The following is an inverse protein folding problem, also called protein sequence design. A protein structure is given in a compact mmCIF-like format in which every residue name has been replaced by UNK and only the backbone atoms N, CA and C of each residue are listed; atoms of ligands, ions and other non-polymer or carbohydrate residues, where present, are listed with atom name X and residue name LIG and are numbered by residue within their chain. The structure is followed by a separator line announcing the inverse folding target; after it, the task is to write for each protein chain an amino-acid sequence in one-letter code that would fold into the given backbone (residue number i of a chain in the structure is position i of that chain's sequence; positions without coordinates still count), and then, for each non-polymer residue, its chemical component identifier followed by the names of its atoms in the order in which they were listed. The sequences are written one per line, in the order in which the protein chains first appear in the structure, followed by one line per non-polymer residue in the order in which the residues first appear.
data_IF_817388641142
#
_entry.id   IF_817388641142
#
_cell.length_a   1.000
_cell.length_b   1.000
_cell.length_c   1.000
_cell.angle_alpha   90.00
_cell.angle_beta   90.00
_cell.angle_gamma   90.00
#
_symmetry.space_group_name_H-M   'P 1'
#
loop_
_entity.id
_entity.type
_entity.pdbx_description
1 polymer ?
#
# COMPACT_ATOMS: atom_id res chain seq x y z
N UNK A 1 -36.98 -67.83 28.01
CA UNK A 1 -36.36 -68.19 26.61
C UNK A 1 -36.38 -67.07 26.03
N UNK A 2 -34.77 -67.39 25.46
CA UNK A 2 -34.64 -66.14 24.53
C UNK A 2 -34.02 -67.19 22.95
N UNK A 3 -34.28 -66.79 22.07
CA UNK A 3 -34.17 -67.16 20.88
C UNK A 3 -33.11 -66.41 20.29
N UNK A 4 -32.19 -67.31 20.02
CA UNK A 4 -31.07 -66.53 19.18
C UNK A 4 -31.17 -66.76 17.38
N UNK A 5 -30.43 -65.57 16.52
CA UNK A 5 -30.14 -65.68 15.38
C UNK A 5 -28.93 -64.97 15.28
N UNK A 6 -27.96 -65.57 14.51
CA UNK A 6 -26.98 -65.03 13.86
C UNK A 6 -26.83 -64.91 12.73
N UNK A 7 -25.99 -64.18 12.28
CA UNK A 7 -25.55 -63.41 11.17
C UNK A 7 -24.66 -63.91 10.52
N UNK A 8 -24.25 -64.42 9.67
CA UNK A 8 -22.96 -64.87 8.97
C UNK A 8 -21.58 -64.02 8.94
N UNK A 9 -20.39 -64.30 8.61
CA UNK A 9 -19.59 -63.54 8.36
C UNK A 9 -18.95 -64.32 7.06
N UNK A 10 -18.92 -62.76 6.13
CA UNK A 10 -18.50 -63.04 4.90
C UNK A 10 -17.37 -62.90 4.27
N UNK A 11 -16.60 -63.99 3.64
CA UNK A 11 -15.16 -64.53 3.69
C UNK A 11 -14.47 -63.13 2.79
N UNK A 12 -13.26 -63.19 3.30
CA UNK A 12 -12.43 -62.20 2.23
C UNK A 12 -11.68 -63.28 1.28
N UNK A 13 -11.88 -62.92 0.08
CA UNK A 13 -11.15 -63.06 -1.14
C UNK A 13 -9.92 -62.91 -1.02
N UNK A 14 -9.14 -63.48 -1.37
CA UNK A 14 -7.41 -63.91 -1.82
C UNK A 14 -7.07 -63.10 -2.97
N UNK A 15 -6.74 -61.95 -3.19
CA UNK A 15 -6.23 -61.03 -4.48
C UNK A 15 -4.72 -61.60 -4.63
N UNK A 16 -4.28 -62.35 -5.24
CA UNK A 16 -3.15 -62.67 -5.94
C UNK A 16 -2.13 -61.90 -6.51
N UNK A 17 -0.92 -61.22 -5.58
CA UNK A 17 -0.16 -60.45 -6.26
C UNK A 17 0.84 -61.11 -7.34
N UNK A 18 0.24 -60.37 -8.64
CA UNK A 18 1.29 -61.05 -9.58
C UNK A 18 2.46 -60.10 -9.44
N UNK A 19 3.72 -60.86 -9.55
CA UNK A 19 5.53 -61.05 -9.50
C UNK A 19 5.88 -60.65 -10.98
N UNK A 20 6.24 -59.00 -11.21
CA UNK A 20 6.60 -58.75 -12.13
C UNK A 20 8.29 -58.73 -12.31
N UNK A 21 8.92 -59.48 -13.30
CA UNK A 21 10.02 -59.55 -13.04
C UNK A 21 11.05 -58.10 -13.15
N UNK A 22 12.30 -58.66 -12.62
CA UNK A 22 13.22 -57.72 -12.46
C UNK A 22 13.97 -57.07 -13.61
N UNK A 23 13.74 -55.80 -14.08
CA UNK A 23 14.48 -55.21 -15.28
C UNK A 23 15.32 -54.54 -14.42
N UNK A 24 16.85 -54.79 -14.26
CA UNK A 24 18.30 -54.39 -13.59
C UNK A 24 18.11 -52.98 -15.02
N UNK A 25 17.05 -51.90 -14.07
CA UNK A 25 18.04 -50.32 -14.72
C UNK A 25 19.44 -50.23 -13.28
N UNK A 26 19.93 -50.06 -14.23
CA UNK A 26 21.17 -49.43 -14.39
C UNK A 26 21.48 -48.50 -13.03
N UNK A 27 22.01 -48.49 -12.12
CA UNK A 27 21.80 -48.25 -10.46
C UNK A 27 23.06 -46.52 -10.49
N UNK A 28 21.69 -45.73 -11.11
CA UNK A 28 22.13 -44.52 -10.82
C UNK A 28 22.14 -44.25 -9.52
N UNK A 29 23.43 -44.05 -9.13
CA UNK A 29 23.84 -43.19 -7.58
C UNK A 29 22.35 -42.68 -6.63
N UNK A 30 21.86 -43.31 -6.34
CA UNK A 30 20.97 -43.05 -5.23
C UNK A 30 21.30 -41.70 -4.43
N UNK A 31 20.99 -40.48 -5.57
CA UNK A 31 21.36 -39.20 -4.79
C UNK A 31 20.31 -39.34 -3.55
N UNK A 32 20.88 -38.96 -2.72
CA UNK A 32 20.74 -38.86 -1.06
C UNK A 32 19.70 -37.94 -1.48
N UNK A 33 18.68 -38.20 -0.52
CA UNK A 33 17.22 -37.31 -0.64
C UNK A 33 18.03 -36.30 -0.09
N UNK A 34 18.21 -35.43 -1.11
CA UNK A 34 18.16 -33.76 -0.80
C UNK A 34 17.34 -33.60 0.22
N UNK A 35 17.89 -33.20 1.41
CA UNK A 35 17.35 -32.66 2.95
C UNK A 35 16.61 -31.54 2.19
N UNK A 36 15.88 -31.43 1.19
CA UNK A 36 14.36 -30.67 1.26
C UNK A 36 13.67 -31.06 2.04
N UNK A 37 14.13 -31.26 3.35
CA UNK A 37 13.36 -30.53 4.46
C UNK A 37 12.98 -28.86 3.67
N UNK A 38 12.09 -29.05 3.59
CA UNK A 38 11.12 -27.43 2.92
C UNK A 38 10.84 -27.11 4.43
N UNK A 39 11.65 -26.61 4.82
CA UNK A 39 12.02 -25.60 6.42
C UNK A 39 11.91 -24.15 5.59
N UNK A 40 10.06 -24.02 5.07
CA UNK A 40 9.94 -22.93 4.96
C UNK A 40 10.97 -21.73 5.37
N UNK A 41 11.39 -21.03 4.27
CA UNK A 41 12.64 -20.20 4.97
C UNK A 41 12.12 -19.23 5.43
N UNK A 42 12.70 -19.28 6.83
CA UNK A 42 12.22 -18.37 8.17
C UNK A 42 11.95 -16.74 7.22
N UNK A 43 10.75 -16.36 7.76
CA UNK A 43 10.23 -14.91 7.39
C UNK A 43 11.15 -13.84 7.06
N UNK A 44 12.20 -14.02 7.83
CA UNK A 44 13.66 -12.84 7.46
C UNK A 44 14.40 -13.25 6.14
N UNK A 45 13.99 -13.86 4.76
CA UNK A 45 13.91 -13.82 3.48
C UNK A 45 13.90 -12.44 2.76
N UNK A 46 14.81 -11.92 2.40
CA UNK A 46 14.50 -10.61 1.95
C UNK A 46 13.94 -10.74 0.14
N UNK A 47 12.70 -10.50 -0.33
CA UNK A 47 11.94 -10.56 -1.68
C UNK A 47 13.73 -10.99 -3.11
N UNK A 48 13.32 -11.95 -3.45
CA UNK A 48 14.43 -12.36 -4.30
C UNK A 48 13.73 -11.24 -5.73
N UNK A 49 15.77 -10.23 -5.92
CA UNK A 49 15.89 -9.23 -6.76
C UNK A 49 15.36 -8.05 -5.98
N UNK A 50 15.73 -7.76 -4.84
CA UNK A 50 15.59 -6.48 -3.78
C UNK A 50 16.74 -6.06 -3.01
N UNK A 51 16.80 -4.50 -2.79
CA UNK A 51 17.95 -4.20 -2.41
C UNK A 51 17.42 -3.62 -1.09
N UNK A 52 17.92 -4.26 0.18
CA UNK A 52 17.70 -3.44 1.42
C UNK A 52 18.38 -2.01 1.83
N UNK A 53 16.94 -1.08 2.03
CA UNK A 53 16.89 0.53 2.09
C UNK A 53 17.60 0.43 3.21
N UNK A 54 17.26 -0.15 4.46
CA UNK A 54 17.18 0.40 5.73
C UNK A 54 15.98 -0.12 6.80
N UNK A 55 15.20 0.44 7.77
CA UNK A 55 14.46 -0.05 8.84
C UNK A 55 13.70 1.35 9.15
N UNK A 56 12.44 1.38 8.77
CA UNK A 56 12.10 2.33 9.40
C UNK A 56 10.07 1.87 9.76
N UNK A 57 10.26 2.71 11.35
CA UNK A 57 9.30 2.29 12.34
C UNK A 57 9.17 0.65 12.99
N UNK A 58 10.58 0.25 12.65
CA UNK A 58 10.77 -1.34 13.20
C UNK A 58 10.62 -1.95 12.06
N UNK A 59 10.37 -1.76 11.16
CA UNK A 59 10.15 -2.47 9.38
C UNK A 59 10.86 -2.59 8.29
N UNK A 60 11.85 -3.63 7.64
CA UNK A 60 12.30 -3.48 6.86
C UNK A 60 12.13 -3.28 5.21
N UNK A 61 12.73 -1.96 5.10
CA UNK A 61 12.77 -1.83 3.58
C UNK A 61 13.15 -2.38 2.77
N UNK A 62 12.90 -2.60 1.57
CA UNK A 62 13.83 -2.77 0.52
C UNK A 62 12.45 -2.39 -0.61
N UNK A 63 13.87 -2.32 -1.83
CA UNK A 63 13.93 -1.67 -2.88
C UNK A 63 14.05 -2.76 -3.89
N UNK A 64 13.11 -3.01 -4.73
CA UNK A 64 13.09 -3.78 -6.32
C UNK A 64 14.20 -3.11 -7.07
N UNK A 65 14.59 -3.72 -7.53
CA UNK A 65 15.98 -4.06 -9.09
C UNK A 65 15.10 -3.59 -10.14
N UNK A 66 13.67 -4.01 -10.15
CA UNK A 66 12.64 -3.12 -11.45
C UNK A 66 12.82 -1.67 -11.20
N UNK A 67 12.97 -1.04 -10.24
CA UNK A 67 12.77 0.24 -9.67
C UNK A 67 13.96 1.15 -10.35
N UNK A 68 15.35 0.58 -9.77
CA UNK A 68 16.28 0.69 -10.10
C UNK A 68 16.39 0.87 -11.68
N UNK A 69 16.31 -0.10 -12.15
CA UNK A 69 16.33 -0.13 -13.55
C UNK A 69 15.27 0.93 -14.43
N UNK A 70 13.98 0.52 -14.31
CA UNK A 70 13.20 1.59 -14.60
C UNK A 70 13.62 3.55 -14.37
N UNK A 71 14.21 3.51 -13.43
CA UNK A 71 15.05 5.08 -13.06
C UNK A 71 15.88 5.10 -13.76
N UNK A 72 16.33 4.20 -14.18
CA UNK A 72 17.82 3.99 -15.41
C UNK A 72 17.72 4.65 -16.50
N UNK A 73 16.26 3.76 -17.13
CA UNK A 73 15.65 4.16 -18.44
C UNK A 73 15.09 4.84 -18.64
N UNK A 74 14.37 5.72 -17.45
CA UNK A 74 13.46 7.15 -17.67
C UNK A 74 14.84 8.00 -17.52
N UNK A 75 15.97 7.79 -17.07
CA UNK A 75 16.65 9.20 -16.59
C UNK A 75 17.85 8.79 -18.31
N UNK A 76 17.87 7.96 -18.70
CA UNK A 76 18.37 7.72 -20.37
C UNK A 76 17.69 8.66 -21.43
N UNK A 77 16.18 8.41 -21.01
CA UNK A 77 15.61 8.80 -21.89
C UNK A 77 15.87 9.95 -22.09
N UNK A 78 15.20 10.64 -20.44
CA UNK A 78 15.67 12.28 -20.54
C UNK A 78 16.99 13.16 -21.17
N UNK A 79 18.02 12.41 -20.98
CA UNK A 79 19.33 12.45 -21.17
C UNK A 79 19.33 12.62 -22.37
N UNK A 80 19.21 11.49 -23.47
CA UNK A 80 18.72 11.67 -24.62
C UNK A 80 18.07 12.77 -25.16
N UNK A 81 17.26 12.68 -25.21
CA UNK A 81 15.96 13.46 -25.65
C UNK A 81 15.49 14.74 -25.09
N UNK A 82 16.04 15.32 -23.55
CA UNK A 82 16.02 16.35 -23.08
C UNK A 82 17.02 17.14 -23.11
N UNK A 83 17.92 17.15 -24.11
CA UNK A 83 19.26 17.75 -24.46
C UNK A 83 18.76 19.18 -25.64
N UNK A 84 17.33 18.75 -26.46
CA UNK A 84 16.66 19.81 -26.68
C UNK A 84 16.01 21.02 -26.32
N UNK A 85 16.37 22.38 -26.85
CA UNK A 85 15.47 23.30 -25.65
C UNK A 85 14.26 23.52 -26.17
N UNK A 86 13.78 22.54 -27.03
CA UNK A 86 11.73 22.78 -26.65
C UNK A 86 11.44 21.41 -25.95
N UNK A 87 12.61 20.31 -25.31
CA UNK A 87 11.91 19.40 -24.33
C UNK A 87 12.57 19.51 -22.65
N UNK A 88 13.05 21.01 -22.62
CA UNK A 88 13.39 21.45 -21.14
C UNK A 88 12.29 20.91 -20.15
N UNK A 89 10.64 20.73 -20.62
CA UNK A 89 9.45 20.89 -19.76
C UNK A 89 9.39 19.56 -19.46
N UNK A 90 10.21 18.54 -20.73
CA UNK A 90 10.11 16.54 -20.43
C UNK A 90 11.26 16.47 -18.92
N UNK A 91 12.15 17.31 -18.82
CA UNK A 91 13.18 16.71 -17.80
C UNK A 91 12.04 17.36 -15.99
N UNK A 92 11.24 18.58 -16.39
CA UNK A 92 10.69 19.37 -14.94
C UNK A 92 9.43 18.10 -14.86
N UNK A 93 8.74 17.38 -15.99
CA UNK A 93 7.58 16.78 -15.91
C UNK A 93 7.83 15.60 -15.21
N UNK A 94 9.08 14.94 -15.62
CA UNK A 94 9.29 13.99 -15.25
C UNK A 94 10.23 13.67 -13.65
N UNK A 95 11.12 14.49 -12.77
CA UNK A 95 11.44 15.00 -11.93
C UNK A 95 9.98 15.28 -10.75
N UNK A 96 9.01 15.82 -11.25
CA UNK A 96 7.74 16.57 -11.18
C UNK A 96 6.87 14.64 -10.93
N UNK A 97 6.61 13.85 -11.66
CA UNK A 97 6.12 12.51 -12.14
C UNK A 97 7.30 11.59 -11.24
N UNK A 98 8.49 11.76 -10.70
CA UNK A 98 8.86 10.70 -9.70
C UNK A 98 8.86 10.89 -8.51
N UNK A 99 8.48 12.32 -7.82
CA UNK A 99 8.12 12.79 -6.65
C UNK A 99 6.65 12.30 -6.10
N UNK A 100 5.65 12.98 -7.32
CA UNK A 100 4.50 12.43 -7.21
C UNK A 100 4.48 11.25 -6.68
N UNK A 101 5.19 9.83 -8.22
CA UNK A 101 4.75 8.77 -7.36
C UNK A 101 5.81 8.01 -5.93
N UNK A 102 6.54 8.84 -5.72
CA UNK A 102 7.31 8.54 -4.50
C UNK A 102 5.98 8.83 -2.90
N UNK A 103 5.69 9.92 -3.31
CA UNK A 103 4.41 10.34 -2.25
C UNK A 103 3.27 9.33 -2.33
N UNK A 104 2.93 8.97 -3.57
CA UNK A 104 2.06 7.56 -3.99
C UNK A 104 2.70 6.39 -2.78
N UNK A 105 3.88 5.86 -3.07
CA UNK A 105 5.00 5.02 -1.92
C UNK A 105 4.52 5.16 -1.15
N UNK A 106 4.34 6.85 -0.51
CA UNK A 106 4.61 6.92 1.01
C UNK A 106 3.58 6.90 1.94
N UNK A 107 2.29 7.59 1.03
CA UNK A 107 1.00 7.46 1.21
C UNK A 107 0.88 5.66 1.88
N UNK A 108 0.79 4.63 0.82
CA UNK A 108 0.77 3.17 0.42
C UNK A 108 1.73 2.64 1.87
N UNK A 109 2.77 2.99 2.18
CA UNK A 109 3.81 2.90 2.78
C UNK A 109 2.79 3.23 4.55
N UNK A 110 2.65 4.49 4.21
CA UNK A 110 1.91 4.56 6.09
C UNK A 110 0.55 3.74 6.08
N UNK A 111 -0.55 3.82 4.96
CA UNK A 111 -1.25 3.02 5.64
C UNK A 111 -1.05 1.32 5.24
N UNK A 112 -0.05 0.63 5.10
CA UNK A 112 0.28 -0.80 5.47
C UNK A 112 0.93 -0.75 6.96
N UNK A 113 1.74 0.40 6.96
CA UNK A 113 2.71 1.25 8.39
C UNK A 113 0.87 0.34 10.01
N UNK A 114 0.21 1.58 9.31
CA UNK A 114 -1.29 1.00 10.35
C UNK A 114 -1.93 -0.32 10.59
N UNK A 115 -1.87 -0.89 9.05
CA UNK A 115 -2.52 -1.76 9.24
C UNK A 115 -1.70 -3.41 9.61
N UNK A 116 -0.87 -3.38 9.63
CA UNK A 116 0.08 -4.55 9.99
C UNK A 116 0.63 -4.61 11.36
N UNK A 117 -0.08 -5.98 11.93
CA UNK A 117 -0.11 -6.28 13.47
C UNK A 117 1.32 -6.19 13.83
N UNK A 118 2.44 -6.97 12.81
CA UNK A 118 3.59 -7.08 13.59
C UNK A 118 4.82 -6.19 13.13
N UNK A 119 5.93 -5.56 13.74
CA UNK A 119 6.94 -4.97 13.35
C UNK A 119 8.25 -5.46 12.90
N UNK A 120 8.10 -6.43 12.24
CA UNK A 120 8.98 -7.34 11.51
C UNK A 120 8.96 -7.55 9.57
N UNK A 121 7.70 -6.92 9.26
CA UNK A 121 6.88 -7.10 8.24
C UNK A 121 8.12 -6.21 7.27
N UNK A 122 8.54 -6.82 5.76
CA UNK A 122 9.19 -6.24 5.10
C UNK A 122 8.53 -5.37 4.09
N UNK A 123 8.45 -4.33 4.08
CA UNK A 123 8.40 -3.75 2.96
C UNK A 123 8.75 -3.04 1.75
N UNK A 124 8.64 -3.74 0.27
CA UNK A 124 9.09 -3.94 -0.67
C UNK A 124 8.43 -2.52 -1.97
N UNK A 125 9.58 -1.76 -1.80
CA UNK A 125 8.69 -0.77 -3.31
C UNK A 125 9.00 -1.48 -4.03
N UNK A 126 8.21 -1.20 -5.63
CA UNK A 126 8.15 -1.64 -6.37
C UNK A 126 7.54 -0.96 -7.68
N UNK A 127 8.11 -1.18 -8.69
CA UNK A 127 7.45 -0.24 -9.78
C UNK A 127 6.12 0.49 -9.59
N UNK A 128 4.71 -0.54 -9.39
CA UNK A 128 3.58 -0.20 -9.16
C UNK A 128 3.12 0.33 -8.13
N UNK A 129 3.77 0.15 -6.81
CA UNK A 129 3.94 0.29 -5.40
C UNK A 129 4.37 0.07 -4.77
N UNK A 130 3.76 -0.54 -3.28
CA UNK A 130 4.27 -1.16 -2.57
C UNK A 130 3.85 -2.78 -2.20
N UNK A 131 4.32 -3.75 -2.29
CA UNK A 131 3.69 -5.19 -2.23
C UNK A 131 4.53 -4.98 -0.75
N UNK A 132 3.94 -6.23 0.07
CA UNK A 132 4.35 -6.82 1.00
C UNK A 132 4.71 -8.35 1.33
N UNK A 133 5.13 -8.80 2.65
CA UNK A 133 5.16 -10.53 2.37
C UNK A 133 4.12 -11.08 2.97
N UNK A 134 3.63 -12.38 1.99
CA UNK A 134 2.59 -12.78 2.74
C UNK A 134 2.56 -13.85 4.21
N UNK A 135 1.28 -13.37 4.36
CA UNK A 135 0.91 -13.63 6.08
C UNK A 135 1.29 -12.72 7.05
N UNK A 136 1.50 -11.14 6.42
CA UNK A 136 1.65 -10.10 7.63
C UNK A 136 0.64 -9.78 8.46
N UNK A 137 -0.27 -9.65 7.42
CA UNK A 137 -1.86 -9.00 7.66
C UNK A 137 -3.28 -10.25 7.74
N UNK A 138 -3.90 -10.16 8.57
CA UNK A 138 -5.46 -11.21 8.56
C UNK A 138 -6.10 -10.34 7.05
N UNK A 139 -7.06 -11.56 6.66
CA UNK A 139 -8.00 -11.25 5.53
C UNK A 139 -8.32 -9.79 6.20
N UNK A 140 -9.22 -9.59 6.98
CA UNK A 140 -10.37 -8.58 7.08
C UNK A 140 -9.32 -7.31 7.09
N UNK A 141 -7.95 -7.59 7.62
CA UNK A 141 -7.18 -5.96 7.76
C UNK A 141 -6.38 -6.05 6.31
N UNK A 142 -6.30 -7.04 5.54
CA UNK A 142 -5.75 -7.30 4.12
C UNK A 142 -6.71 -6.07 3.18
N UNK A 143 -7.79 -6.47 3.45
CA UNK A 143 -9.02 -5.74 2.56
C UNK A 143 -9.16 -4.18 3.14
N UNK A 144 -9.24 -4.28 4.33
CA UNK A 144 -9.38 -2.51 4.89
C UNK A 144 -8.21 -2.07 4.73
N UNK A 145 -6.84 -2.74 4.80
CA UNK A 145 -5.71 -1.66 4.09
C UNK A 145 -5.87 -1.56 2.30
N UNK A 146 -6.61 -2.36 1.98
CA UNK A 146 -6.44 -2.35 0.51
C UNK A 146 -7.30 -1.42 -0.33
N UNK A 147 -8.68 -1.70 0.34
CA UNK A 147 -9.55 -0.23 0.28
C UNK A 147 -9.53 1.24 0.57
N UNK A 148 -9.02 1.03 2.19
CA UNK A 148 -8.29 2.61 2.65
C UNK A 148 -6.68 2.92 1.29
N UNK A 149 -5.76 1.89 0.49
CA UNK A 149 -5.19 2.28 -0.16
C UNK A 149 -5.57 2.98 -1.20
N UNK A 150 -6.33 1.96 -1.72
CA UNK A 150 -7.02 2.70 -3.02
C UNK A 150 -8.04 3.91 -2.99
N UNK A 151 -8.67 4.01 -2.24
CA UNK A 151 -9.66 5.25 -1.40
C UNK A 151 -8.67 6.56 -1.28
N UNK A 152 -7.76 6.24 -0.60
CA UNK A 152 -6.78 7.42 -0.69
C UNK A 152 -5.86 8.17 -1.65
N UNK A 153 -5.45 7.03 -2.54
CA UNK A 153 -5.04 7.50 -4.14
C UNK A 153 -6.14 8.08 -4.70
N UNK A 154 -7.26 7.95 -4.62
CA UNK A 154 -8.43 7.83 -5.44
C UNK A 154 -8.84 9.79 -4.97
N UNK A 155 -9.01 9.63 -4.06
CA UNK A 155 -9.03 10.73 -3.28
C UNK A 155 -8.11 11.57 -3.44
N UNK A 156 -7.13 11.67 -3.04
CA UNK A 156 -5.37 12.65 -3.41
C UNK A 156 -5.30 12.92 -4.80
N UNK A 157 -5.80 12.14 -5.97
CA UNK A 157 -5.78 11.94 -6.97
C UNK A 157 -6.84 13.13 -7.73
N UNK A 158 -8.07 12.94 -7.63
CA UNK A 158 -9.42 13.71 -8.08
C UNK A 158 -9.56 14.93 -7.10
N UNK A 159 -8.88 15.08 -5.64
CA UNK A 159 -8.51 16.73 -5.28
C UNK A 159 -7.71 17.37 -6.26
N UNK A 160 -6.16 17.04 -6.15
CA UNK A 160 -5.53 17.58 -7.01
C UNK A 160 -6.16 18.29 -8.66
N UNK A 161 -6.85 17.09 -9.48
CA UNK A 161 -7.62 17.26 -10.52
C UNK A 161 -8.85 18.23 -9.85
N UNK A 162 -9.87 18.47 -8.98
CA UNK A 162 -10.21 19.15 -8.98
C UNK A 162 -10.10 20.67 -8.85
N UNK A 163 -8.73 20.83 -7.68
CA UNK A 163 -8.05 22.30 -7.39
C UNK A 163 -7.32 22.67 -8.81
N UNK A 164 -7.05 21.73 -9.77
CA UNK A 164 -6.33 22.19 -11.14
C UNK A 164 -7.33 22.85 -11.63
N UNK A 165 -8.49 22.14 -11.79
CA UNK A 165 -9.59 22.62 -13.00
C UNK A 165 -10.41 24.12 -11.69
N UNK A 166 -10.55 24.41 -10.58
CA UNK A 166 -10.63 25.74 -10.06
C UNK A 166 -9.57 26.67 -10.37
N UNK A 167 -8.49 26.30 -10.31
CA UNK A 167 -7.49 27.79 -10.66
C UNK A 167 -7.25 27.80 -12.12
N UNK A 168 -7.51 27.08 -12.77
CA UNK A 168 -8.22 27.18 -14.48
C UNK A 168 -8.65 28.48 -14.73
N UNK A 169 -8.16 29.41 -14.69
CA UNK A 169 -8.39 30.78 -14.88
C UNK A 169 -8.49 31.45 -16.33
N UNK A 170 -7.24 30.36 -17.05
CA UNK A 170 -7.17 30.62 -18.58
C UNK A 170 -7.88 29.78 -19.97
N UNK A 171 -9.25 29.09 -19.34
CA UNK A 171 -10.00 28.91 -20.83
C UNK A 171 -9.85 29.62 -21.53
N UNK A 172 -8.81 29.53 -22.64
CA UNK A 172 -8.79 29.97 -24.20
C UNK A 172 -8.27 28.37 -24.57
N UNK A 173 -9.26 27.60 -24.79
CA UNK A 173 -9.54 26.99 -26.13
C UNK A 173 -7.89 26.34 -26.43
N UNK A 174 -7.26 25.75 -26.38
CA UNK A 174 -6.43 24.49 -27.69
C UNK A 174 -6.85 23.80 -27.30
N UNK A 175 -8.26 23.72 -28.65
CA UNK A 175 -8.42 22.06 -29.21
C UNK A 175 -7.29 21.53 -29.98
N UNK A 176 -5.87 21.42 -28.98
CA UNK A 176 -4.50 20.10 -29.63
C UNK A 176 -5.45 18.84 -29.07
N UNK A 177 -5.87 17.78 -29.70
CA UNK A 177 -5.51 16.34 -29.49
C UNK A 177 -4.95 15.77 -29.12
N UNK A 178 -5.02 15.17 -28.33
CA UNK A 178 -4.56 14.17 -27.00
C UNK A 178 -2.91 13.84 -27.15
N UNK A 179 -2.50 14.31 -28.14
CA UNK A 179 -1.16 13.68 -29.13
C UNK A 179 -0.27 15.07 -29.24
N UNK A 180 -0.77 15.91 -29.73
CA UNK A 180 0.17 17.28 -30.42
C UNK A 180 0.76 17.76 -29.55
N UNK A 181 2.16 17.48 -29.90
CA UNK A 181 3.09 18.25 -28.90
C UNK A 181 3.77 19.36 -29.61
N UNK A 182 3.24 20.51 -28.80
CA UNK A 182 3.44 22.05 -28.36
C UNK A 182 4.20 21.74 -27.60
N UNK A 183 4.98 22.01 -26.70
CA UNK A 183 5.98 21.98 -25.87
C UNK A 183 4.70 21.38 -24.41
N UNK A 184 4.85 20.17 -23.98
CA UNK A 184 4.14 19.29 -23.27
C UNK A 184 3.43 20.42 -21.93
N UNK A 185 3.12 21.61 -22.12
CA UNK A 185 2.36 22.66 -21.52
C UNK A 185 2.75 22.41 -19.82
N UNK A 186 3.56 22.31 -19.25
CA UNK A 186 4.00 21.80 -18.12
C UNK A 186 4.56 23.13 -17.40
N UNK A 187 4.33 24.44 -17.94
CA UNK A 187 4.78 25.36 -17.23
C UNK A 187 4.09 25.89 -16.22
N UNK A 188 3.07 25.72 -17.18
CA UNK A 188 1.50 25.77 -15.35
C UNK A 188 1.35 25.34 -14.57
N UNK A 189 0.79 25.80 -13.40
CA UNK A 189 0.98 24.76 -11.92
C UNK A 189 0.12 24.32 -12.28
N UNK A 190 -1.45 24.37 -12.75
CA UNK A 190 -2.57 23.80 -13.30
C UNK A 190 -2.52 22.34 -13.75
N UNK A 191 -1.46 22.12 -15.05
CA UNK A 191 -1.02 21.34 -16.01
C UNK A 191 -0.23 20.36 -14.92
N UNK A 192 0.38 20.83 -13.86
CA UNK A 192 1.23 20.06 -13.09
C UNK A 192 0.56 19.32 -12.23
N UNK A 193 -0.36 20.14 -11.40
CA UNK A 193 -1.61 19.52 -10.48
C UNK A 193 -2.37 18.71 -11.29
N UNK A 194 -2.93 18.81 -12.59
CA UNK A 194 -3.94 17.74 -13.68
C UNK A 194 -2.78 16.40 -13.93
N UNK A 195 -1.44 16.69 -14.18
CA UNK A 195 -0.62 15.08 -14.50
C UNK A 195 0.03 14.69 -13.13
N UNK A 196 0.06 15.22 -12.03
CA UNK A 196 0.07 14.74 -10.51
C UNK A 196 -1.22 14.07 -10.25
N UNK A 197 -2.79 13.99 -10.39
CA UNK A 197 -3.49 13.70 -10.18
C UNK A 197 -3.96 12.17 -11.02
N UNK A 198 -3.59 12.90 -12.26
CA UNK A 198 -3.75 11.29 -13.08
C UNK A 198 -2.67 10.09 -12.96
N UNK A 199 -1.49 10.50 -12.15
CA UNK A 199 -0.43 9.83 -11.94
C UNK A 199 -0.64 8.94 -10.41
N UNK A 200 -1.42 9.48 -9.51
CA UNK A 200 -2.18 8.62 -8.43
C UNK A 200 -3.44 7.61 -8.99
N UNK A 201 -4.49 8.30 -10.09
CA UNK A 201 -5.15 7.54 -10.52
C UNK A 201 -4.39 6.24 -11.56
N UNK A 202 -3.29 6.93 -12.38
CA UNK A 202 -2.04 5.21 -12.57
C UNK A 202 -1.76 4.21 -11.53
N UNK A 203 -1.36 4.99 -10.59
CA UNK A 203 -0.64 4.16 -9.43
C UNK A 203 -1.57 3.21 -8.53
N UNK A 204 -3.27 3.94 -8.37
CA UNK A 204 -4.21 3.05 -7.86
C UNK A 204 -4.62 1.80 -8.85
N UNK A 205 -4.91 2.19 -10.53
CA UNK A 205 -5.49 1.14 -11.14
C UNK A 205 -4.29 -0.39 -11.39
N UNK A 206 -2.47 0.58 -11.26
CA UNK A 206 -1.66 -0.43 -11.10
C UNK A 206 -2.03 -1.34 -9.95
N UNK A 207 -1.87 -0.67 -8.85
CA UNK A 207 -2.24 -1.37 -8.09
C UNK A 207 -3.27 -2.34 -7.63
N UNK A 208 -4.51 -2.03 -7.95
CA UNK A 208 -5.86 -2.81 -8.47
C UNK A 208 -5.72 -4.34 -9.45
N UNK A 209 -4.58 -3.80 -10.29
CA UNK A 209 -3.92 -5.10 -10.96
C UNK A 209 -3.56 -6.45 -10.62
N UNK A 210 -4.28 -7.57 -10.97
CA UNK A 210 -3.71 -8.35 -9.55
C UNK A 210 -2.62 -8.80 -9.99
N UNK A 211 -1.65 -8.70 -10.42
CA UNK A 211 -0.15 -9.33 -10.60
C UNK A 211 0.76 -10.01 -9.07
N UNK A 212 1.74 -10.37 -9.26
CA UNK A 212 2.66 -11.04 -8.31
C UNK A 212 3.08 -9.58 -7.27
N UNK A 213 2.48 -9.85 -6.04
CA UNK A 213 2.60 -9.17 -5.08
C UNK A 213 2.14 -7.47 -4.90
N UNK A 214 1.01 -7.61 -5.92
CA UNK A 214 0.61 -6.22 -6.06
C UNK A 214 -1.01 -6.28 -4.96
N UNK A 215 -1.26 -5.23 -4.75
CA UNK A 215 -2.70 -4.64 -3.86
C UNK A 215 -3.89 -5.79 -4.56
N UNK A 216 -4.17 -5.51 -5.35
CA UNK A 216 -5.25 -6.48 -6.30
C UNK A 216 -5.03 -7.80 -6.51
N UNK A 217 -4.13 -8.62 -6.27
CA UNK A 217 -4.38 -9.86 -6.07
C UNK A 217 -4.57 -10.66 -4.44
N UNK A 218 -3.64 -9.66 -3.62
CA UNK A 218 -4.34 -9.90 -2.00
C UNK A 218 -5.96 -9.82 -1.40
N UNK A 219 -6.27 -8.07 -2.13
CA UNK A 219 -7.94 -7.72 -2.50
C UNK A 219 -8.64 -8.94 -3.36
N UNK A 220 -8.37 -9.86 -4.05
CA UNK A 220 -9.70 -10.64 -4.20
C UNK A 220 -9.30 -12.12 -3.25
N UNK A 221 -7.83 -12.18 -2.95
CA UNK A 221 -7.24 -13.15 -1.90
C UNK A 221 -8.32 -13.01 -0.63
N UNK A 222 -8.13 -11.89 -0.16
CA UNK A 222 -9.15 -11.48 1.19
C UNK A 222 -10.09 -11.45 1.20
N UNK A 223 -10.86 -11.26 -0.05
CA UNK A 223 -11.94 -11.08 -0.80
C UNK A 223 -12.72 -12.59 -0.26
N UNK A 224 -12.00 -13.20 -0.93
CA UNK A 224 -12.83 -14.85 -0.98
C UNK A 224 -12.74 -15.53 0.28
N UNK A 225 -11.18 -15.00 1.48
CA UNK A 225 -11.56 -15.62 2.61
C UNK A 225 -12.29 -14.84 3.65
N UNK A 226 -12.86 -13.79 3.40
CA UNK A 226 -13.91 -13.37 4.29
C UNK A 226 -14.97 -13.36 3.46
N UNK A 227 -15.32 -13.38 2.73
CA UNK A 227 -17.18 -13.97 2.07
C UNK A 227 -17.13 -15.19 2.17
N UNK A 228 -16.22 -16.71 1.60
CA UNK A 228 -16.29 -17.94 1.83
C UNK A 228 -15.70 -18.53 2.93
N UNK A 229 -16.51 -18.12 4.43
CA UNK A 229 -15.90 -19.01 5.60
C UNK A 229 -15.90 -20.24 5.78
N UNK A 230 -16.44 -20.85 4.71
CA UNK A 230 -17.16 -22.25 4.99
C UNK A 230 -16.48 -22.91 3.58
N UNK A 231 -15.44 -22.40 3.00
CA UNK A 231 -14.77 -22.92 2.10
C UNK A 231 -13.60 -23.36 2.53
N UNK A 232 -13.25 -24.83 2.11
CA UNK A 232 -11.41 -25.43 2.23
C UNK A 232 -10.72 -24.92 1.52
N UNK A 233 -9.67 -24.30 2.47
CA UNK A 233 -8.41 -23.47 1.73
C UNK A 233 -7.75 -23.66 0.44
N UNK A 234 -8.08 -24.82 0.13
CA UNK A 234 -7.71 -26.09 -1.59
C UNK A 234 -8.93 -25.24 -2.39
N UNK A 235 -10.05 -25.41 -2.38
CA UNK A 235 -11.13 -24.57 -2.63
C UNK A 235 -10.64 -23.57 -3.42
N UNK A 236 -10.82 -22.28 -1.96
CA UNK A 236 -10.34 -20.64 -2.10
C UNK A 236 -9.58 -20.76 -2.84
N UNK A 237 -8.48 -21.16 -3.11
CA UNK A 237 -6.99 -21.06 -3.69
C UNK A 237 -7.37 -21.68 -5.19
N UNK A 238 -8.10 -22.83 -5.76
CA UNK A 238 -8.73 -23.06 -7.02
C UNK A 238 -9.83 -21.47 -7.50
N UNK A 239 -10.37 -21.12 -6.67
CA UNK A 239 -11.02 -20.28 -7.20
C UNK A 239 -10.30 -18.69 -7.32
N UNK A 240 -9.52 -18.46 -6.50
CA UNK A 240 -8.10 -16.86 -6.91
C UNK A 240 -7.70 -17.68 -8.24
N UNK A 241 -7.35 -18.90 -7.91
CA UNK A 241 -6.38 -19.22 -9.49
C UNK A 241 -7.28 -18.92 -10.64
N UNK A 242 -8.56 -19.51 -11.19
CA UNK A 242 -9.91 -19.16 -11.82
C UNK A 242 -10.23 -17.94 -12.03
N UNK A 243 -10.15 -16.97 -10.66
CA UNK A 243 -10.45 -15.48 -11.24
C UNK A 243 -9.13 -15.29 -11.73
N UNK A 244 -8.29 -15.22 -11.59
CA UNK A 244 -7.00 -14.49 -12.04
C UNK A 244 -6.89 -15.08 -13.51
N UNK A 245 -6.68 -15.92 -13.93
CA UNK A 245 -7.00 -16.44 -15.60
C UNK A 245 -8.38 -16.14 -15.92
N UNK A 246 -9.25 -15.59 -15.16
CA UNK A 246 -10.48 -15.48 -15.78
C UNK A 246 -10.07 -13.72 -15.81
N UNK A 247 -9.72 -12.82 -15.43
CA UNK A 247 -9.44 -11.76 -15.51
C UNK A 247 -8.41 -11.45 -16.74
N UNK A 248 -7.77 -12.55 -17.05
CA UNK A 248 -6.58 -12.42 -17.85
C UNK A 248 -6.71 -12.64 -19.52
N UNK A 249 -7.76 -13.77 -19.55
CA UNK A 249 -8.39 -13.75 -20.84
C UNK A 249 -9.45 -12.51 -20.85
N UNK A 250 -10.20 -12.02 -20.16
CA UNK A 250 -10.64 -11.13 -20.40
C UNK A 250 -9.80 -9.76 -21.17
N UNK A 251 -8.81 -9.17 -20.50
CA UNK A 251 -7.61 -8.43 -20.72
C UNK A 251 -7.64 -8.69 -22.28
N UNK A 252 -6.77 -10.06 -22.77
CA UNK A 252 -6.48 -10.46 -23.75
C UNK A 252 -8.03 -10.47 -24.58
N UNK A 253 -9.21 -10.55 -24.70
CA UNK A 253 -10.24 -9.91 -24.90
C UNK A 253 -10.55 -8.51 -25.41
N UNK A 254 -10.06 -7.61 -24.53
CA UNK A 254 -10.23 -6.00 -24.25
C UNK A 254 -8.66 -5.76 -25.30
N UNK A 255 -7.79 -6.32 -25.46
CA UNK A 255 -6.78 -5.69 -26.45
C UNK A 255 -7.33 -6.12 -27.84
N UNK A 256 -8.03 -7.74 -28.12
CA UNK A 256 -8.03 -7.53 -29.21
C UNK A 256 -9.43 -6.56 -29.89
N UNK A 257 -10.25 -6.52 -28.76
CA UNK A 257 -11.07 -5.39 -29.12
C UNK A 257 -10.76 -3.48 -29.59
N UNK A 258 -9.65 -3.56 -28.87
CA UNK A 258 -8.79 -2.22 -28.81
C UNK A 258 -7.96 -2.31 -30.12
N UNK A 259 -7.37 -3.28 -30.69
CA UNK A 259 -7.02 -3.75 -32.23
C UNK A 259 -8.28 -3.34 -33.01
N UNK A 260 -9.00 -3.91 -32.68
CA UNK A 260 -10.01 -3.66 -33.68
C UNK A 260 -10.78 -2.53 -34.09
N UNK A 261 -10.54 -1.51 -32.82
CA UNK A 261 -11.27 -0.22 -32.61
C UNK A 261 -10.32 1.24 -32.56
N UNK A 262 -8.91 1.04 -32.25
CA UNK A 262 -7.87 2.05 -32.33
C UNK A 262 -7.78 2.42 -33.33
N UNK A 263 -7.99 3.76 -33.73
CA UNK A 263 -8.01 4.88 -34.50
C UNK A 263 -6.01 4.67 -35.11
N UNK A 264 -5.89 5.24 -35.85
CA UNK A 264 -4.35 5.05 -36.19
C UNK A 264 -3.46 5.96 -35.15
N UNK A 265 -3.03 5.80 -33.65
CA UNK A 265 -2.59 6.93 -33.34
C UNK A 265 -1.52 5.99 -33.27
N UNK A 266 -0.22 6.89 -33.04
CA UNK A 266 1.03 7.41 -33.06
C UNK A 266 1.35 5.75 -32.45
N UNK A 267 1.08 5.36 -31.91
CA UNK A 267 1.44 4.08 -30.91
C UNK A 267 -0.15 2.90 -30.26
N UNK A 268 0.49 1.87 -31.19
CA UNK A 268 -0.90 1.12 -30.79
C UNK A 268 -1.11 0.49 -29.36
N UNK A 269 -1.91 0.72 -28.98
CA UNK A 269 -2.31 0.13 -27.22
C UNK A 269 -2.49 -0.93 -26.94
N UNK A 270 -2.84 -1.73 -27.88
CA UNK A 270 -2.99 -3.43 -27.59
C UNK A 270 -1.79 -3.99 -27.38
N UNK A 271 -0.33 -4.14 -27.94
CA UNK A 271 0.36 -4.77 -27.55
C UNK A 271 0.82 -4.51 -25.76
N UNK A 272 0.55 -3.55 -24.95
CA UNK A 272 0.43 -3.19 -23.38
C UNK A 272 -0.72 -3.79 -22.96
N UNK A 273 -1.47 -4.61 -23.71
CA UNK A 273 -2.91 -5.54 -22.77
C UNK A 273 -2.20 -6.55 -22.94
N UNK A 274 -2.08 -6.72 -24.36
CA UNK A 274 -1.02 -8.30 -24.07
C UNK A 274 -0.43 -8.58 -23.79
N UNK A 275 0.48 -7.67 -23.09
CA UNK A 275 2.18 -8.29 -22.38
C UNK A 275 1.03 -8.85 -20.58
N UNK A 276 0.22 -7.45 -20.61
CA UNK A 276 -0.17 -7.78 -19.16
C UNK A 276 -0.93 -8.72 -18.75
N UNK A 277 -2.04 -9.19 -20.17
CA UNK A 277 -2.27 -10.12 -19.95
C UNK A 277 -1.69 -11.26 -19.62
N UNK A 278 -0.25 -11.99 -20.46
CA UNK A 278 0.02 -12.40 -20.62
C UNK A 278 1.21 -12.72 -19.18
N UNK A 279 1.40 -11.79 -18.49
CA UNK A 279 2.26 -11.44 -17.04
C UNK A 279 1.49 -12.05 -16.23
N UNK A 280 -0.25 -11.83 -15.78
CA UNK A 280 -1.19 -12.04 -15.55
C UNK A 280 -1.52 -13.60 -15.38
N UNK A 281 -1.22 -14.16 -16.18
CA UNK A 281 -1.29 -15.73 -16.93
C UNK A 281 -0.06 -16.21 -16.00
N UNK A 282 1.06 -15.66 -16.75
CA UNK A 282 1.94 -16.89 -16.40
C UNK A 282 2.10 -16.74 -14.87
N UNK A 283 1.49 -15.28 -13.96
CA UNK A 283 2.15 -15.16 -12.46
C UNK A 283 0.59 -15.74 -11.64
N UNK A 284 -0.06 -16.34 -12.32
CA UNK A 284 -1.48 -17.29 -11.94
C UNK A 284 -1.26 -18.65 -11.70
N UNK A 285 -0.19 -19.07 -10.58
CA UNK A 285 0.33 -20.19 -10.13
C UNK A 285 -0.87 -20.58 -9.00
N UNK A 286 -1.64 -22.19 -9.19
CA UNK A 286 -2.33 -22.70 -8.08
C UNK A 286 -1.23 -22.54 -7.08
N UNK A 287 0.03 -23.31 -6.72
CA UNK A 287 0.57 -23.03 -5.92
C UNK A 287 1.15 -21.86 -5.09
N UNK A 288 1.15 -20.96 -5.80
CA UNK A 288 0.82 -19.49 -5.72
C UNK A 288 -0.17 -18.93 -4.55
N UNK A 289 -1.39 -19.25 -5.05
CA UNK A 289 -2.30 -18.73 -5.03
C UNK A 289 -3.10 -19.92 -3.63
N UNK A 290 -2.55 -21.15 -3.47
CA UNK A 290 -2.80 -21.95 -2.65
C UNK A 290 -2.01 -20.99 -1.06
N UNK A 291 -0.30 -20.74 -1.25
CA UNK A 291 0.72 -20.00 -0.29
C UNK A 291 -0.41 -18.67 -0.13
N UNK A 292 -0.77 -17.79 -1.01
CA UNK A 292 -1.46 -16.51 -0.21
C UNK A 292 -2.49 -17.03 1.12
N UNK A 293 -3.39 -17.58 0.00
CA UNK A 293 -4.88 -17.94 0.44
C UNK A 293 -4.87 -18.77 2.16
N UNK A 294 -3.67 -19.54 2.17
CA UNK A 294 -3.47 -20.44 3.39
C UNK A 294 -2.80 -19.71 4.13
N UNK A 295 -2.03 -18.30 3.92
CA UNK A 295 -0.70 -17.55 4.99
C UNK A 295 -2.19 -16.84 5.56
N UNK A 296 -3.25 -16.46 4.49
CA UNK A 296 -4.40 -15.39 5.26
C UNK A 296 -5.19 -15.93 6.05
N UNK A 297 -5.82 -17.77 5.81
CA UNK A 297 -6.44 -18.46 6.67
C UNK A 297 -5.36 -18.91 8.01
N UNK A 298 -4.62 -19.32 8.38
CA UNK A 298 -3.90 -19.55 9.61
C UNK A 298 -4.12 -18.55 10.44
N UNK A 299 -3.92 -16.86 9.54
CA UNK A 299 -4.15 -15.81 10.44
C UNK A 299 -5.30 -15.55 10.90
N UNK A 300 -6.51 -15.98 10.23
CA UNK A 300 -7.79 -16.06 10.52
C UNK A 300 -8.23 -16.52 11.88
N UNK A 301 -7.78 -17.91 12.18
CA UNK A 301 -7.51 -18.52 13.26
C UNK A 301 -7.20 -18.25 14.40
N UNK A 302 -6.02 -17.32 13.95
CA UNK A 302 -4.67 -16.93 15.49
C UNK A 302 -6.00 -15.35 15.62
N UNK A 303 -6.89 -14.90 14.94
CA UNK A 303 -7.53 -13.49 14.95
C UNK A 303 -8.67 -14.33 16.15
N UNK A 304 -9.31 -15.05 15.78
CA UNK A 304 -10.65 -15.49 16.32
C UNK A 304 -10.55 -15.82 17.40
N UNK A 305 -9.23 -16.22 17.98
CA UNK A 305 -8.93 -16.73 18.89
C UNK A 305 -8.35 -15.07 20.02
N UNK A 306 -7.40 -14.52 19.35
CA UNK A 306 -7.39 -13.32 19.44
C UNK A 306 -8.72 -12.15 19.87
N UNK A 307 -9.40 -12.13 19.01
CA UNK A 307 -10.52 -11.25 19.07
C UNK A 307 -11.64 -11.72 20.57
N UNK A 308 -11.43 -12.83 20.54
CA UNK A 308 -12.39 -13.65 21.77
C UNK A 308 -11.53 -13.31 22.92
N UNK A 309 -9.98 -12.78 23.38
CA UNK A 309 -9.45 -12.25 24.28
C UNK A 309 -9.52 -11.23 24.13
N UNK A 310 -9.40 -9.92 23.20
CA UNK A 310 -8.99 -9.05 23.61
C UNK A 310 -10.65 -7.57 23.12
N UNK A 311 -10.74 -6.69 23.84
CA UNK A 311 -11.76 -6.28 23.84
C UNK A 311 -11.48 -5.01 23.06
N UNK A 312 -12.35 -4.49 21.88
CA UNK A 312 -12.30 -3.77 20.53
C UNK A 312 -12.01 -2.60 20.86
N UNK A 313 -11.69 -1.86 22.07
CA UNK A 313 -11.05 -0.54 22.32
C UNK A 313 -9.50 -0.04 22.23
N UNK A 314 -8.94 -1.21 21.69
CA UNK A 314 -7.26 -1.13 21.70
C UNK A 314 -7.05 -0.10 20.35
N UNK A 315 -7.63 -0.04 19.25
CA UNK A 315 -7.30 0.70 18.36
C UNK A 315 -7.94 2.43 18.60
N UNK A 316 -8.99 2.25 18.94
CA UNK A 316 -9.22 3.83 19.45
C UNK A 316 -8.76 3.97 20.99
N UNK A 317 -8.35 3.40 21.25
CA UNK A 317 -7.27 3.31 23.11
C UNK A 317 -5.53 4.24 22.20
N UNK A 318 -5.38 3.69 21.44
CA UNK A 318 -3.93 3.98 20.49
C UNK A 318 -3.90 5.61 20.04
N UNK A 319 -5.10 5.67 19.31
CA UNK A 319 -5.42 7.05 18.55
C UNK A 319 -5.34 8.04 19.76
N UNK A 320 -6.79 7.70 20.33
CA UNK A 320 -7.18 8.63 21.75
C UNK A 320 -5.87 9.00 22.38
N UNK A 321 -5.34 7.57 22.46
CA UNK A 321 -3.51 7.62 23.71
C UNK A 321 -2.67 8.90 23.00
N UNK A 322 -2.58 8.55 21.60
CA UNK A 322 -2.01 9.74 21.21
C UNK A 322 -2.05 11.20 21.02
N UNK A 323 -3.47 11.71 20.83
CA UNK A 323 -4.18 12.77 21.01
C UNK A 323 -4.54 13.39 22.18
N UNK A 324 -4.94 12.54 23.66
CA UNK A 324 -4.31 12.74 25.11
C UNK A 324 -3.07 13.26 25.00
N UNK A 325 -1.81 12.64 24.88
CA UNK A 325 -0.15 12.84 24.79
C UNK A 325 -0.04 14.18 24.53
N UNK A 326 -0.61 14.49 22.79
CA UNK A 326 -0.62 16.00 22.17
C UNK A 326 -1.48 16.84 22.96
N UNK A 327 -2.58 16.61 23.55
CA UNK A 327 -3.21 17.59 24.42
C UNK A 327 -2.91 17.52 25.96
N UNK A 328 -2.08 16.54 26.24
CA UNK A 328 -1.26 16.99 27.51
C UNK A 328 -0.19 18.13 27.39
N UNK A 329 0.65 17.74 26.14
CA UNK A 329 1.83 18.48 25.86
C UNK A 329 1.57 20.30 25.78
N UNK A 330 -0.04 20.00 24.60
CA UNK A 330 -0.39 21.72 24.83
C UNK A 330 -0.85 22.16 26.33
N UNK A 331 -1.04 21.35 27.35
CA UNK A 331 -1.47 21.53 28.08
C UNK A 331 -0.36 21.97 29.41
N UNK A 332 0.64 21.29 29.50
CA UNK A 332 2.00 21.64 29.90
C UNK A 332 2.30 23.18 29.50
N UNK A 333 2.93 22.92 27.96
CA UNK A 333 3.15 24.73 27.41
C UNK A 333 2.46 25.54 27.52
N UNK A 334 0.77 25.48 27.68
CA UNK A 334 0.25 26.75 28.51
C UNK A 334 0.64 27.13 29.88
N UNK A 335 0.69 25.72 30.77
CA UNK A 335 0.97 25.82 32.32
C UNK A 335 2.47 26.35 32.36
N UNK A 336 3.40 26.17 31.37
CA UNK A 336 4.62 26.72 31.75
C UNK A 336 4.80 27.85 31.16
N UNK A 337 3.99 28.34 29.88
CA UNK A 337 3.55 29.77 29.38
C UNK A 337 3.39 31.24 30.72
N UNK A 338 2.32 30.39 30.97
CA UNK A 338 1.17 31.18 32.56
C UNK A 338 1.93 31.33 33.25
N UNK A 339 3.46 30.52 34.05
CA UNK A 339 4.26 30.63 34.88
C UNK A 339 5.22 31.20 34.23
N UNK A 340 5.78 31.56 33.27
CA UNK A 340 6.38 32.52 32.83
C UNK A 340 6.21 34.13 33.13
N UNK A 341 4.71 34.19 32.40
CA UNK A 341 3.91 35.11 32.53
C UNK A 341 4.00 36.02 33.80
N UNK A 342 3.14 34.66 34.55
CA UNK A 342 3.34 35.00 35.91
C UNK A 342 4.80 35.89 36.57
N UNK A 343 5.55 35.25 36.10
CA UNK A 343 7.05 35.27 37.13
C UNK A 343 7.42 36.76 36.72
N UNK A 344 7.16 36.88 35.07
CA UNK A 344 7.28 38.42 34.73
C UNK A 344 6.85 39.15 35.22
N UNK A 345 5.09 39.49 35.27
CA UNK A 345 4.09 39.97 35.85
C UNK A 345 4.65 40.58 37.05
N UNK A 346 5.25 40.00 38.03
CA UNK A 346 5.80 40.15 39.43
C UNK A 346 7.06 41.12 39.13
N UNK A 347 7.86 40.72 38.14
CA UNK A 347 8.74 41.89 38.24
C UNK A 347 8.51 43.14 37.34
N UNK A 348 7.23 43.63 36.49
CA UNK A 348 6.89 44.27 36.06
C UNK A 348 6.36 45.19 37.28
N UNK A 349 5.57 44.61 38.26
CA UNK A 349 4.51 45.14 39.16
C UNK A 349 5.78 45.84 40.17
N UNK A 350 7.15 45.12 40.47
CA UNK A 350 8.03 45.59 41.17
C UNK A 350 8.67 47.03 40.78
N UNK A 351 9.09 46.86 39.53
CA UNK A 351 9.46 48.05 38.92
C UNK A 351 8.20 49.16 38.59
N UNK A 352 7.05 48.44 38.70
CA UNK A 352 6.01 49.66 38.11
C UNK A 352 5.45 50.27 40.08
N UNK A 353 6.11 49.81 40.86
CA UNK A 353 6.16 50.58 41.88
C UNK A 353 7.07 51.24 42.34
N UNK A 354 8.41 51.09 42.01
CA UNK A 354 9.88 51.57 42.33
C UNK A 354 9.91 53.04 41.12
N UNK A 355 9.76 52.51 40.26
CA UNK A 355 9.62 53.54 39.08
C UNK A 355 8.42 54.37 38.15
N UNK A 356 7.81 54.31 38.90
CA UNK A 356 6.17 54.82 38.18
C UNK A 356 5.95 54.51 37.00
N UNK A 357 4.62 54.48 36.40
CA UNK A 357 4.23 54.38 34.94
C UNK A 357 5.05 54.73 33.70
N UNK A 358 6.09 55.37 33.74
CA UNK A 358 6.75 56.03 32.80
C UNK A 358 7.79 54.97 32.69
N UNK A 359 8.26 53.87 33.33
CA UNK A 359 10.00 53.21 33.60
C UNK A 359 9.16 51.68 32.50
N UNK A 360 7.78 51.50 32.42
CA UNK A 360 7.40 50.24 31.55
C UNK A 360 7.83 50.39 30.26
N UNK A 361 8.39 49.44 29.53
CA UNK A 361 8.79 49.65 28.36
C UNK A 361 7.40 48.50 27.22
N UNK A 362 7.55 49.39 26.17
CA UNK A 362 6.37 48.70 25.49
C UNK A 362 6.32 46.98 25.70
N UNK A 363 7.33 46.39 25.45
CA UNK A 363 6.52 44.81 25.79
C UNK A 363 6.45 44.43 27.02
N UNK A 364 6.52 45.24 27.78
CA UNK A 364 6.13 45.22 29.93
C UNK A 364 3.94 45.28 29.46
N UNK A 365 4.32 46.76 28.64
CA UNK A 365 2.67 47.01 28.52
C UNK A 365 1.85 46.22 27.66
N UNK A 366 3.00 45.26 26.40
CA UNK A 366 1.88 44.49 25.75
C UNK A 366 1.36 43.21 26.79
N UNK A 367 2.43 42.57 27.21
CA UNK A 367 2.20 41.85 29.19
C UNK A 367 1.30 41.91 29.52
N UNK A 368 0.93 43.18 29.99
CA UNK A 368 -0.23 43.57 30.61
C UNK A 368 -1.36 43.50 30.01
N UNK A 369 -1.62 44.33 28.72
CA UNK A 369 -2.51 44.27 28.13
C UNK A 369 -3.12 42.45 28.20
N UNK A 370 -2.46 41.69 27.42
CA UNK A 370 -2.86 40.50 27.65
C UNK A 370 -3.37 39.64 28.86
N UNK A 371 -2.74 39.97 29.94
CA UNK A 371 -3.20 39.45 31.04
C UNK A 371 -4.10 40.36 31.80
N UNK A 372 -4.35 41.19 31.13
CA UNK A 372 -6.13 42.20 31.55
C UNK A 372 -6.90 41.34 30.99
N UNK A 373 -6.99 41.37 29.40
CA UNK A 373 -7.85 40.69 28.59
C UNK A 373 -8.40 39.20 28.90
N UNK A 374 -6.87 38.79 29.35
CA UNK A 374 -7.17 37.19 29.74
C UNK A 374 -8.50 37.30 31.33
N UNK A 375 -8.06 38.09 32.16
CA UNK A 375 -8.68 38.24 33.44
C UNK A 375 -9.87 38.79 33.35
N UNK A 376 -10.29 39.71 31.88
CA UNK A 376 -11.64 40.09 31.80
C UNK A 376 -12.60 38.98 31.26
N UNK A 377 -11.65 37.97 30.53
CA UNK A 377 -12.34 36.80 30.01
C UNK A 377 -12.40 35.60 31.15
N UNK A 378 -11.94 35.37 32.21
CA UNK A 378 -12.10 34.52 32.83
C UNK A 378 -13.77 35.06 34.17
N UNK A 379 -13.58 36.68 34.31
CA UNK A 379 -14.56 37.04 35.32
C UNK A 379 -16.18 36.94 33.99
N UNK A 380 -15.98 36.41 32.70
CA UNK A 380 -17.39 36.84 31.83
C UNK A 380 -17.38 35.20 31.42
N UNK A 381 -16.76 34.07 31.87
CA UNK A 381 -16.94 32.71 31.67
C UNK A 381 -17.38 32.32 32.83
#
# INVERSE_FOLDING_TARGET
MPINSGVPVKSRSSVKTHTHPECDYFLMPKMAPYPDGDTEPVATELPRASVPIGRLWGRRLALSYWVLFATAAIAGVISIVGSGPANRDLAIASLLGLVVWIVGWFIQAVIYAGFAVRRDVVLSFSLVGIGWHQGAMTAKRTLAAAIATLASLVVVGAGLIAIAKSTDTAATVADGGLFAIPGLGMTPADSMLHFSGWLFWLQAVGQLYPLRMTLGRHLIASVIVTVGPKLTPSVAAILLHRMLLGIGILMVGVAIATMRFDNPLVVPRWPLFVLLAFALIRTASVARSRQLVDSLWERRSEQEADEEMLPPDRLSERLWGWYARRRARRALQREHDEAVDATKLDQILERLHEQGPDSLSHEDRVILKRVSESLKKHRNS
#
